data_IF_171049900799
#
_entry.id   IF_171049900799
#
_cell.length_a   1.000
_cell.length_b   1.000
_cell.length_c   1.000
_cell.angle_alpha   90.00
_cell.angle_beta   90.00
_cell.angle_gamma   90.00
#
_symmetry.space_group_name_H-M   'P 1'
#
loop_
_entity.id
_entity.type
_entity.pdbx_description
1 polymer ?
#
# COMPACT_ATOMS: atom_id res chain seq x y z
N UNK A 1 26.96 6.75 -8.00
CA UNK A 1 27.66 4.85 -7.63
C UNK A 1 28.98 5.52 -6.46
N UNK A 2 29.55 6.22 -6.32
CA UNK A 2 30.57 6.57 -5.82
C UNK A 2 29.93 7.33 -4.84
N UNK A 3 28.70 7.53 -4.47
CA UNK A 3 28.05 8.09 -3.12
C UNK A 3 27.74 6.88 -2.60
N UNK A 4 27.05 5.37 -2.97
CA UNK A 4 27.25 4.35 -2.60
C UNK A 4 26.22 4.05 -2.64
N UNK A 5 25.45 4.53 -3.60
CA UNK A 5 23.50 3.91 -3.84
C UNK A 5 23.86 2.34 -4.06
N UNK A 6 22.81 1.77 -3.27
CA UNK A 6 22.52 -0.04 -2.87
C UNK A 6 21.50 -0.20 -4.63
N UNK A 7 20.47 0.55 -4.53
CA UNK A 7 19.20 0.11 -5.61
C UNK A 7 18.79 1.07 -5.69
N UNK A 8 18.05 0.70 -7.01
CA UNK A 8 16.44 2.12 -7.32
C UNK A 8 15.62 1.10 -7.59
N UNK A 9 14.26 1.75 -7.29
CA UNK A 9 13.39 1.57 -6.98
C UNK A 9 12.34 2.19 -8.28
N UNK A 10 11.90 1.83 -9.47
CA UNK A 10 11.08 2.37 -10.78
C UNK A 10 9.93 2.12 -10.29
N UNK A 11 8.78 3.13 -10.23
CA UNK A 11 7.73 2.90 -10.07
C UNK A 11 7.21 3.53 -11.77
N UNK A 12 6.71 1.78 -12.60
CA UNK A 12 5.51 2.17 -12.89
C UNK A 12 3.89 1.87 -12.79
N UNK A 13 3.06 2.74 -13.52
CA UNK A 13 1.40 2.00 -12.80
C UNK A 13 1.05 1.16 -14.15
N UNK A 14 1.09 1.10 -15.54
CA UNK A 14 0.88 0.17 -16.13
C UNK A 14 1.44 -0.14 -17.27
N UNK A 15 1.29 -1.19 -18.23
CA UNK A 15 2.16 -1.41 -19.39
C UNK A 15 1.74 -0.84 -20.57
N UNK A 16 1.32 -0.07 -20.70
CA UNK A 16 0.54 0.74 -21.31
C UNK A 16 1.23 2.13 -21.07
N UNK A 17 1.25 3.06 -22.21
CA UNK A 17 1.91 4.45 -22.52
C UNK A 17 0.41 5.28 -21.93
N UNK A 18 -0.61 4.90 -22.38
CA UNK A 18 -1.81 5.72 -22.37
C UNK A 18 -2.32 5.38 -21.28
N UNK A 19 -2.41 4.73 -20.35
CA UNK A 19 -2.97 3.75 -19.18
C UNK A 19 -1.91 4.51 -18.15
N UNK A 20 -0.54 4.19 -17.68
CA UNK A 20 0.52 4.58 -17.41
C UNK A 20 0.12 5.83 -16.50
N UNK A 21 0.58 6.60 -17.83
CA UNK A 21 0.30 8.47 -17.62
C UNK A 21 -0.60 9.06 -17.41
N UNK A 22 -2.07 8.20 -17.26
CA UNK A 22 -3.57 8.79 -16.90
C UNK A 22 -3.33 8.32 -15.59
N UNK A 23 -2.71 7.81 -15.05
CA UNK A 23 -2.55 6.94 -13.62
C UNK A 23 -1.22 7.60 -12.90
N UNK A 24 -0.58 8.16 -13.70
CA UNK A 24 0.63 9.28 -13.08
C UNK A 24 0.10 10.39 -12.99
N UNK A 25 -1.34 10.89 -13.69
CA UNK A 25 -1.39 12.32 -14.12
C UNK A 25 -0.22 12.98 -15.00
N UNK A 26 0.67 12.32 -15.47
CA UNK A 26 1.66 13.49 -16.29
C UNK A 26 2.27 12.19 -17.45
N UNK A 27 2.79 12.73 -18.18
CA UNK A 27 3.34 11.72 -19.20
C UNK A 27 5.01 11.26 -18.78
N UNK A 28 5.25 10.39 -18.37
CA UNK A 28 6.28 9.64 -17.79
C UNK A 28 6.58 8.43 -17.85
N UNK A 29 5.78 7.61 -18.85
CA UNK A 29 5.73 6.32 -19.09
C UNK A 29 7.61 5.76 -20.12
N UNK A 30 7.43 6.84 -21.07
CA UNK A 30 8.97 6.66 -22.34
C UNK A 30 9.94 6.59 -20.96
N UNK A 31 9.60 7.95 -19.73
CA UNK A 31 10.85 8.58 -19.14
C UNK A 31 11.27 7.25 -18.09
N UNK A 32 9.73 6.43 -17.41
CA UNK A 32 10.27 5.84 -16.42
C UNK A 32 10.82 4.79 -16.91
N UNK A 33 10.49 4.05 -18.41
CA UNK A 33 11.24 2.66 -19.15
C UNK A 33 13.01 2.81 -19.03
N UNK A 34 13.35 4.67 -19.91
CA UNK A 34 14.26 4.82 -19.77
C UNK A 34 15.05 4.60 -18.65
N UNK A 35 14.70 5.64 -17.25
CA UNK A 35 15.16 4.96 -16.13
C UNK A 35 15.45 3.83 -15.92
N UNK A 36 14.97 3.10 -16.20
CA UNK A 36 14.91 1.35 -15.91
C UNK A 36 15.95 1.31 -16.89
N UNK A 37 16.08 1.29 -17.61
CA UNK A 37 17.03 0.50 -19.10
C UNK A 37 19.08 0.98 -18.17
N UNK A 38 18.66 2.76 -17.87
CA UNK A 38 20.18 3.54 -17.39
C UNK A 38 19.90 2.79 -15.97
N UNK A 39 19.43 2.25 -14.98
CA UNK A 39 19.77 1.54 -13.80
C UNK A 39 20.38 -0.06 -14.34
N UNK A 40 20.26 -0.54 -15.15
CA UNK A 40 20.52 -1.78 -15.82
C UNK A 40 21.90 -1.58 -16.64
N UNK A 41 21.93 -0.19 -17.27
CA UNK A 41 22.81 -0.11 -18.07
C UNK A 41 24.09 0.14 -17.02
N UNK A 42 24.05 0.54 -15.97
CA UNK A 42 24.90 1.09 -15.22
C UNK A 42 25.31 -0.21 -13.98
N UNK A 43 24.29 -1.07 -14.08
CA UNK A 43 24.76 -2.31 -13.31
C UNK A 43 23.95 -1.97 -12.15
N UNK A 44 23.00 -1.71 -11.42
CA UNK A 44 22.62 -1.52 -10.36
C UNK A 44 21.49 -2.71 -10.06
N UNK A 45 21.12 -3.26 -8.62
CA UNK A 45 19.56 -4.26 -8.81
C UNK A 45 18.53 -2.62 -9.02
N UNK A 46 17.05 -3.45 -10.00
CA UNK A 46 16.41 -2.58 -9.88
C UNK A 46 15.33 -3.47 -9.01
N UNK A 47 14.79 -2.63 -8.68
CA UNK A 47 13.46 -2.64 -7.52
C UNK A 47 12.05 -2.29 -8.93
N UNK A 48 11.29 -3.01 -9.89
CA UNK A 48 10.15 -2.40 -9.98
C UNK A 48 8.70 -2.69 -9.60
N UNK A 49 8.31 -1.43 -9.15
CA UNK A 49 7.25 -1.66 -8.33
C UNK A 49 5.65 -0.95 -9.25
N UNK A 50 4.66 -1.82 -8.99
CA UNK A 50 3.71 -1.62 -9.61
C UNK A 50 2.27 -1.72 -8.54
N UNK A 51 1.78 -0.77 -8.15
CA UNK A 51 0.32 -0.73 -7.64
C UNK A 51 -0.80 -1.11 -8.47
N UNK A 52 -1.64 -2.27 -8.11
CA UNK A 52 -2.68 -2.85 -8.65
C UNK A 52 -3.88 -2.44 -8.01
N UNK A 53 -4.44 -2.33 -8.90
CA UNK A 53 -6.11 -1.64 -8.85
C UNK A 53 -6.95 -2.29 -10.15
N UNK A 54 -8.52 -1.96 -10.18
CA UNK A 54 -9.52 -2.39 -11.00
C UNK A 54 -8.77 -2.23 -12.33
N UNK A 55 -8.81 -0.34 -12.81
CA UNK A 55 -7.83 -0.14 -13.84
C UNK A 55 -6.99 -0.77 -14.47
N UNK A 56 -5.98 -1.59 -13.80
CA UNK A 56 -4.72 -2.39 -14.36
C UNK A 56 -4.51 -4.04 -13.70
N UNK A 57 -5.52 -4.00 -13.12
CA UNK A 57 -5.14 -5.79 -12.88
C UNK A 57 -5.10 -6.54 -14.10
N UNK A 58 -5.67 -6.12 -15.02
CA UNK A 58 -6.53 -7.07 -16.53
C UNK A 58 -4.91 -6.91 -17.23
N UNK A 59 -4.14 -5.85 -16.74
CA UNK A 59 -2.77 -6.30 -17.69
C UNK A 59 -1.63 -6.89 -16.92
N UNK A 60 -1.82 -7.77 -15.93
CA UNK A 60 -1.25 -8.71 -15.39
C UNK A 60 -0.13 -9.18 -16.14
N UNK A 61 -0.61 -10.35 -17.61
CA UNK A 61 0.46 -10.53 -18.41
C UNK A 61 1.25 -9.52 -18.42
N UNK A 62 0.96 -8.39 -19.39
CA UNK A 62 1.81 -7.40 -19.84
C UNK A 62 3.05 -6.60 -18.69
N UNK A 63 2.01 -6.60 -17.64
CA UNK A 63 3.52 -6.26 -16.41
C UNK A 63 4.00 -6.49 -16.65
N UNK A 64 3.78 -8.02 -16.18
CA UNK A 64 4.79 -9.29 -16.09
C UNK A 64 6.05 -9.53 -16.86
N UNK A 65 5.77 -9.15 -18.19
CA UNK A 65 6.47 -9.61 -19.58
C UNK A 65 7.24 -8.60 -19.03
N UNK A 66 6.81 -6.87 -19.20
CA UNK A 66 7.32 -6.01 -19.25
C UNK A 66 8.60 -5.38 -17.76
N UNK A 67 8.56 -6.30 -17.36
CA UNK A 67 9.54 -6.42 -15.84
C UNK A 67 10.16 -7.15 -16.41
N UNK A 68 10.17 -8.27 -17.07
CA UNK A 68 11.31 -9.17 -17.38
C UNK A 68 11.82 -8.60 -18.35
N UNK A 69 11.48 -8.31 -19.49
CA UNK A 69 11.93 -7.18 -20.80
C UNK A 69 13.38 -6.01 -20.02
N UNK A 70 12.84 -5.53 -19.11
CA UNK A 70 13.38 -4.49 -18.47
C UNK A 70 14.41 -5.33 -17.69
N UNK A 71 14.60 -6.38 -17.61
CA UNK A 71 15.37 -7.05 -16.60
C UNK A 71 15.70 -6.87 -14.99
N UNK A 72 14.56 -6.24 -14.70
CA UNK A 72 14.01 -6.38 -13.46
C UNK A 72 14.27 -7.36 -12.19
N UNK A 73 15.02 -6.93 -11.18
CA UNK A 73 16.17 -8.18 -10.26
C UNK A 73 14.64 -8.44 -9.46
N UNK A 74 13.73 -7.44 -8.66
CA UNK A 74 12.63 -7.76 -8.04
C UNK A 74 11.40 -7.16 -9.37
N UNK A 75 10.33 -7.59 -8.99
CA UNK A 75 9.21 -7.02 -9.27
C UNK A 75 8.20 -6.93 -7.81
N UNK A 76 7.48 -5.85 -7.31
CA UNK A 76 6.73 -5.54 -6.53
C UNK A 76 5.64 -5.11 -7.34
N UNK A 77 4.65 -6.33 -6.76
CA UNK A 77 2.91 -6.11 -7.25
C UNK A 77 2.53 -5.84 -5.94
N UNK A 78 2.34 -4.83 -5.34
CA UNK A 78 1.62 -3.63 -4.53
C UNK A 78 -0.27 -3.61 -4.79
N UNK A 79 -0.93 -4.58 -3.90
CA UNK A 79 -2.15 -3.80 -4.11
C UNK A 79 -2.52 -2.76 -3.54
N UNK A 80 -3.46 -1.68 -4.06
CA UNK A 80 -3.53 -0.50 -3.16
C UNK A 80 -4.27 -0.81 -1.99
N UNK A 81 -3.68 0.13 -0.87
CA UNK A 81 -4.30 0.49 0.19
C UNK A 81 -5.29 1.17 0.12
N UNK A 82 -6.45 1.40 0.67
CA UNK A 82 -7.58 2.26 0.35
C UNK A 82 -7.79 3.22 1.53
N UNK A 83 -7.14 3.68 2.27
CA UNK A 83 -6.86 4.31 3.11
C UNK A 83 -5.82 5.74 2.55
N UNK A 84 -6.02 7.05 2.76
CA UNK A 84 -5.39 8.43 2.65
C UNK A 84 -6.22 8.60 1.11
N UNK A 85 -5.68 9.03 0.40
CA UNK A 85 -6.36 9.51 -1.00
C UNK A 85 -6.59 8.40 -2.28
N UNK A 86 -6.15 6.69 -2.09
CA UNK A 86 -7.24 5.71 -2.93
C UNK A 86 -8.51 5.58 -2.05
N UNK A 87 -8.82 6.57 -0.80
CA UNK A 87 -10.21 6.08 0.29
C UNK A 87 -10.94 6.83 -0.93
N UNK A 88 -10.85 7.94 -1.48
CA UNK A 88 -11.76 8.65 -2.30
C UNK A 88 -12.23 8.67 -3.60
N UNK A 89 -11.29 7.36 -4.14
CA UNK A 89 -11.55 6.21 -5.07
C UNK A 89 -11.80 4.69 -4.64
N UNK A 90 -12.37 4.32 -3.88
CA UNK A 90 -12.21 2.83 -3.59
C UNK A 90 -12.94 2.49 -4.08
N UNK A 91 -14.58 2.57 -4.14
CA UNK A 91 -15.13 2.24 -5.43
C UNK A 91 -14.74 1.98 -6.45
N UNK A 92 -14.11 2.82 -7.24
CA UNK A 92 -13.90 2.93 -8.90
C UNK A 92 -12.12 2.36 -8.37
N UNK A 93 -11.40 1.93 -7.60
CA UNK A 93 -9.98 1.82 -7.60
C UNK A 93 -10.13 -0.20 -7.17
N UNK A 94 -11.14 -0.38 -7.11
CA UNK A 94 -11.20 -1.88 -5.97
C UNK A 94 -11.48 -2.89 -6.74
N UNK A 95 -10.63 -3.44 -7.44
CA UNK A 95 -10.61 -4.82 -7.96
C UNK A 95 -11.94 -6.07 -8.34
N UNK A 96 -12.78 -6.32 -8.43
CA UNK A 96 -13.58 -7.71 -8.46
C UNK A 96 -12.67 -8.46 -7.52
N UNK A 97 -13.34 -9.48 -6.99
CA UNK A 97 -12.72 -11.11 -6.32
C UNK A 97 -12.23 -11.82 -7.30
N UNK A 98 -12.93 -12.20 -8.90
CA UNK A 98 -12.76 -13.01 -10.22
C UNK A 98 -11.61 -12.64 -10.47
N UNK A 99 -11.60 -10.56 -10.28
CA UNK A 99 -10.16 -10.01 -11.07
C UNK A 99 -9.03 -10.38 -10.42
N UNK A 100 -8.89 -10.04 -9.18
CA UNK A 100 -8.25 -10.55 -8.07
C UNK A 100 -7.59 -12.32 -8.23
N UNK A 101 -8.64 -13.16 -8.16
CA UNK A 101 -8.19 -14.25 -8.26
C UNK A 101 -7.54 -15.04 -9.52
N UNK A 102 -7.95 -14.33 -10.60
CA UNK A 102 -7.27 -14.36 -12.13
C UNK A 102 -5.65 -14.05 -12.09
N UNK A 103 -6.03 -12.38 -11.08
CA UNK A 103 -4.51 -11.76 -11.65
C UNK A 103 -3.47 -12.83 -10.68
N UNK A 104 -3.99 -13.01 -9.55
CA UNK A 104 -2.60 -14.22 -8.40
C UNK A 104 -2.45 -14.69 -9.34
N UNK A 105 -3.24 -15.97 -10.01
CA UNK A 105 -3.12 -17.02 -10.74
C UNK A 105 -2.09 -17.03 -11.48
N UNK A 106 -2.48 -15.64 -12.54
CA UNK A 106 -0.98 -15.07 -13.39
C UNK A 106 0.13 -14.78 -12.81
N UNK A 107 0.24 -14.23 -11.67
CA UNK A 107 1.24 -13.61 -10.82
C UNK A 107 2.34 -15.28 -10.48
N UNK A 108 1.42 -16.25 -9.91
CA UNK A 108 1.80 -17.28 -9.04
C UNK A 108 2.45 -18.39 -10.70
N UNK A 109 2.00 -18.16 -11.71
CA UNK A 109 2.47 -18.95 -12.73
C UNK A 109 3.75 -18.26 -13.36
N UNK A 110 3.64 -17.01 -13.38
CA UNK A 110 5.02 -16.48 -14.14
C UNK A 110 6.22 -16.18 -13.06
N UNK A 111 5.78 -16.17 -11.86
CA UNK A 111 6.85 -16.34 -10.57
C UNK A 111 7.73 -17.48 -10.90
N UNK A 112 7.11 -19.01 -11.25
CA UNK A 112 7.61 -20.21 -11.27
C UNK A 112 8.58 -20.55 -12.49
N UNK A 113 7.76 -19.77 -13.62
CA UNK A 113 8.75 -19.62 -14.86
C UNK A 113 10.20 -18.51 -14.58
N UNK A 114 9.96 -17.41 -14.23
CA UNK A 114 11.00 -16.36 -13.77
C UNK A 114 12.11 -17.17 -12.29
N UNK A 115 11.41 -17.85 -12.01
CA UNK A 115 12.12 -18.50 -10.63
C UNK A 115 13.75 -18.19 -10.91
N UNK A 116 14.47 -17.57 -9.95
CA UNK A 116 16.26 -17.44 -10.09
C UNK A 116 16.97 -16.62 -10.88
N UNK A 117 15.58 -16.16 -11.56
CA UNK A 117 15.85 -14.40 -12.85
C UNK A 117 15.57 -13.52 -12.06
N UNK A 118 14.25 -13.26 -11.50
CA UNK A 118 13.28 -12.17 -10.94
C UNK A 118 12.67 -12.41 -9.81
N UNK A 119 12.66 -12.23 -8.66
CA UNK A 119 11.93 -12.18 -7.77
C UNK A 119 10.63 -11.19 -7.78
N UNK A 120 9.32 -12.17 -7.51
CA UNK A 120 8.17 -11.92 -7.42
C UNK A 120 7.53 -11.46 -6.37
N UNK A 121 7.23 -10.44 -5.68
CA UNK A 121 6.64 -10.26 -4.41
C UNK A 121 5.25 -9.44 -4.81
N UNK A 122 4.10 -10.40 -4.72
CA UNK A 122 2.75 -10.28 -4.49
C UNK A 122 2.18 -9.87 -3.76
N UNK A 123 1.41 -8.59 -2.87
CA UNK A 123 0.86 -8.41 -1.97
C UNK A 123 -0.15 -7.80 -2.06
N UNK A 124 -0.82 -9.12 -1.58
CA UNK A 124 -2.51 -9.75 -1.19
C UNK A 124 -3.38 -8.50 -1.06
N UNK A 125 -4.33 -8.09 -1.45
CA UNK A 125 -5.24 -6.79 -0.53
C UNK A 125 -6.16 -8.01 -0.12
N UNK A 126 -6.28 -6.66 1.28
CA UNK A 126 -6.40 -6.96 2.54
C UNK A 126 -8.36 -6.98 2.96
N UNK A 127 -8.75 -6.62 1.84
CA UNK A 127 -10.34 -6.04 1.63
C UNK A 127 -11.06 -7.63 1.89
N UNK A 128 -10.14 -8.84 1.07
CA UNK A 128 -10.84 -9.95 0.30
C UNK A 128 -10.20 -11.24 1.51
N UNK A 129 -9.64 -10.96 2.39
CA UNK A 129 -9.24 -11.69 3.57
C UNK A 129 -10.06 -12.36 4.78
N UNK A 130 -9.78 -12.39 5.76
CA UNK A 130 -10.45 -12.83 7.20
C UNK A 130 -9.47 -12.74 8.17
N UNK A 131 -8.33 -12.06 7.92
CA UNK A 131 -7.22 -11.61 9.25
C UNK A 131 -6.48 -10.61 8.16
N UNK A 132 -6.36 -9.64 8.69
CA UNK A 132 -5.44 -8.59 8.46
C UNK A 132 -3.80 -9.07 8.83
N UNK A 133 -3.21 -8.07 8.28
CA UNK A 133 -1.63 -8.42 8.08
C UNK A 133 -1.01 -7.73 9.10
N UNK A 134 -0.34 -7.86 10.22
CA UNK A 134 0.54 -6.89 10.45
C UNK A 134 1.39 -5.70 9.78
N UNK A 135 0.46 -4.60 10.04
CA UNK A 135 0.49 -3.73 9.58
C UNK A 135 2.29 -3.17 9.76
N UNK A 136 3.05 -2.64 9.10
CA UNK A 136 4.03 -2.59 9.11
C UNK A 136 5.10 -3.55 10.40
N UNK A 137 4.71 -4.75 10.21
CA UNK A 137 5.06 -5.39 11.67
C UNK A 137 4.29 -5.49 12.86
N UNK A 138 3.82 -4.47 13.02
CA UNK A 138 3.23 -3.69 14.11
C UNK A 138 3.86 -2.51 14.33
N UNK A 139 3.14 -1.52 15.00
CA UNK A 139 3.02 0.38 15.29
C UNK A 139 4.72 0.17 16.08
N UNK A 140 5.08 1.31 14.78
CA UNK A 140 6.63 1.77 15.54
C UNK A 140 7.48 0.47 16.03
N UNK A 141 7.92 -0.70 15.68
CA UNK A 141 8.37 -2.19 15.88
C UNK A 141 9.30 -1.52 14.58
N UNK A 142 9.39 -1.60 13.44
CA UNK A 142 10.17 -1.96 12.12
C UNK A 142 10.56 -0.20 11.55
N UNK A 143 9.87 0.38 11.20
CA UNK A 143 9.37 1.52 10.36
C UNK A 143 9.35 2.96 10.93
N UNK A 144 9.95 3.85 10.76
CA UNK A 144 9.86 5.53 10.99
C UNK A 144 10.13 6.11 9.68
N UNK A 145 9.32 7.04 9.62
CA UNK A 145 9.35 7.77 8.12
C UNK A 145 9.46 9.41 8.90
N UNK A 146 10.49 9.97 7.52
CA UNK A 146 10.89 11.40 8.03
C UNK A 146 9.98 12.15 7.38
N UNK A 147 9.06 12.85 7.47
CA UNK A 147 8.73 13.77 6.35
C UNK A 147 8.93 14.80 6.20
N UNK A 148 9.04 15.52 4.65
CA UNK A 148 9.58 16.32 4.49
C UNK A 148 10.00 18.05 5.26
N UNK A 149 8.89 18.27 6.25
CA UNK A 149 8.55 18.96 7.58
C UNK A 149 9.61 18.40 8.36
N UNK A 150 10.37 17.26 8.44
CA UNK A 150 11.52 16.95 9.89
C UNK A 150 10.42 16.35 10.64
N UNK A 151 8.62 15.64 10.49
CA UNK A 151 8.11 15.15 11.52
C UNK A 151 8.67 13.92 11.29
N UNK A 152 8.34 13.19 12.26
CA UNK A 152 8.86 11.42 12.41
C UNK A 152 7.43 10.76 12.53
N UNK A 153 6.87 10.17 11.67
CA UNK A 153 5.76 9.08 11.58
C UNK A 153 6.20 7.62 11.99
N UNK A 154 5.39 6.83 12.80
CA UNK A 154 5.38 5.29 13.15
C UNK A 154 5.41 4.64 11.92
N UNK A 155 4.53 5.53 11.06
CA UNK A 155 3.61 4.83 10.03
C UNK A 155 3.56 5.67 9.03
N UNK A 156 3.31 5.86 7.86
CA UNK A 156 3.62 6.69 6.02
C UNK A 156 1.85 7.63 6.56
N UNK A 157 0.81 6.88 7.20
CA UNK A 157 -0.74 7.69 7.52
C UNK A 157 -0.84 8.12 8.97
N UNK A 158 0.47 7.71 10.00
CA UNK A 158 0.15 7.62 11.49
C UNK A 158 -0.58 9.58 11.30
N UNK A 159 -0.20 10.41 10.45
CA UNK A 159 -0.58 11.67 11.00
C UNK A 159 -2.35 11.91 11.05
N UNK A 160 -3.07 11.17 9.92
CA UNK A 160 -4.25 11.30 9.88
C UNK A 160 -4.85 10.89 11.30
N UNK A 161 -4.39 10.22 12.56
CA UNK A 161 -5.50 9.89 13.27
C UNK A 161 -5.20 10.73 14.51
N UNK A 162 -6.20 10.80 15.01
CA UNK A 162 -6.62 12.05 16.42
C UNK A 162 -5.79 12.12 17.12
N UNK A 163 -5.07 13.07 17.58
CA UNK A 163 -4.32 12.93 19.19
C UNK A 163 -3.22 12.91 19.06
N UNK A 164 -2.54 12.17 17.70
CA UNK A 164 -1.47 11.91 17.32
C UNK A 164 -0.07 12.89 17.38
N UNK A 165 0.31 13.12 18.69
CA UNK A 165 1.81 14.39 18.56
C UNK A 165 2.97 13.69 18.03
N UNK A 166 3.26 13.88 16.60
CA UNK A 166 3.92 13.26 15.94
C UNK A 166 5.80 14.34 16.04
N UNK A 167 6.65 13.81 16.91
CA UNK A 167 7.45 14.78 17.44
C UNK A 167 8.90 15.11 15.68
N UNK A 168 9.47 16.01 16.06
CA UNK A 168 9.80 16.49 14.74
C UNK A 168 11.78 16.31 14.72
N UNK A 169 12.31 16.33 14.49
CA UNK A 169 14.02 15.42 13.82
C UNK A 169 14.79 17.10 14.25
N UNK A 170 14.09 18.42 14.30
CA UNK A 170 14.32 19.09 14.65
C UNK A 170 15.19 19.60 15.73
N UNK A 171 14.08 18.79 16.81
CA UNK A 171 13.84 19.18 18.06
C UNK A 171 14.53 18.09 18.80
N UNK A 172 14.00 17.06 18.59
CA UNK A 172 14.74 15.47 19.08
C UNK A 172 15.56 14.40 18.30
N UNK A 173 16.28 14.01 19.05
CA UNK A 173 17.13 12.70 18.09
C UNK A 173 16.32 11.67 17.83
N UNK A 174 16.82 10.99 16.75
CA UNK A 174 15.94 10.12 16.29
C UNK A 174 15.74 8.74 17.37
N UNK A 175 16.86 8.52 18.13
CA UNK A 175 16.60 7.94 19.34
C UNK A 175 15.74 8.46 20.45
N UNK A 176 15.13 9.07 20.64
CA UNK A 176 14.43 9.71 21.52
C UNK A 176 12.86 9.57 20.81
N UNK A 177 13.04 9.99 19.71
CA UNK A 177 11.50 9.46 19.05
C UNK A 177 11.40 8.54 18.78
N UNK A 178 12.29 7.51 18.90
CA UNK A 178 12.15 5.88 18.44
C UNK A 178 11.75 5.21 19.64
N UNK A 179 12.23 6.09 21.17
CA UNK A 179 12.63 4.98 21.99
C UNK A 179 11.45 5.69 22.98
N UNK A 180 11.58 6.95 23.00
CA UNK A 180 10.51 7.63 23.87
C UNK A 180 9.21 8.55 23.55
N UNK A 181 9.19 8.59 22.43
CA UNK A 181 7.64 9.71 22.04
C UNK A 181 6.74 8.76 21.95
N UNK A 182 5.59 9.46 22.50
CA UNK A 182 4.74 9.64 22.44
C UNK A 182 3.64 8.53 21.27
N UNK A 183 3.88 8.82 19.95
CA UNK A 183 3.78 8.47 18.96
C UNK A 183 4.05 7.34 18.63
N UNK A 184 5.87 6.98 18.83
CA UNK A 184 5.77 5.78 18.45
C UNK A 184 5.42 4.82 19.26
N UNK A 185 4.98 5.16 20.46
CA UNK A 185 4.93 4.33 22.05
C UNK A 185 3.02 3.96 21.78
N UNK A 186 2.06 4.72 21.08
CA UNK A 186 0.96 4.88 21.35
C UNK A 186 0.35 3.50 21.00
N UNK A 187 1.08 2.84 19.94
CA UNK A 187 0.06 1.36 19.16
C UNK A 187 0.95 0.62 19.70
N UNK A 188 1.89 0.65 20.47
CA UNK A 188 3.44 -0.32 20.07
C UNK A 188 2.60 -1.45 21.70
N UNK A 189 3.01 -2.82 20.96
CA UNK A 189 2.73 -3.77 21.77
C UNK A 189 0.72 -4.12 22.08
N UNK A 190 0.66 -4.83 22.84
CA UNK A 190 -0.81 -5.02 22.69
C UNK A 190 -1.33 -4.88 24.33
N UNK A 191 -0.93 -3.99 25.05
CA UNK A 191 -1.57 -3.40 26.35
C UNK A 191 -2.50 -2.42 26.04
N UNK A 192 -2.47 -1.53 24.52
CA UNK A 192 -3.69 -0.39 24.35
C UNK A 192 -5.25 -1.70 23.81
N UNK A 193 -5.03 -2.71 23.52
CA UNK A 193 -5.62 -3.65 22.76
C UNK A 193 -7.48 -3.36 23.53
N UNK A 194 -8.28 -2.99 22.89
CA UNK A 194 -9.59 -3.47 22.71
C UNK A 194 -9.69 -4.97 22.58
N UNK A 195 -11.49 -5.63 22.66
CA UNK A 195 -11.73 -6.73 22.75
C UNK A 195 -12.34 -6.41 21.09
N UNK A 196 -12.16 -7.42 20.32
CA UNK A 196 -12.14 -9.13 20.50
C UNK A 196 -10.21 -9.10 20.55
N UNK A 197 -9.39 -8.02 20.05
CA UNK A 197 -7.81 -8.06 20.19
C UNK A 197 -7.67 -8.36 21.90
N UNK A 198 -8.20 -7.79 22.54
CA UNK A 198 -7.03 -8.10 24.18
C UNK A 198 -7.68 -9.39 24.72
N UNK A 199 -8.12 -10.37 23.88
CA UNK A 199 -8.30 -11.77 24.92
C UNK A 199 -7.76 -12.62 23.57
N UNK A 200 -7.56 -11.76 22.10
CA UNK A 200 -7.44 -12.88 21.32
C UNK A 200 -5.85 -13.93 20.91
N UNK A 201 -5.84 -14.95 21.03
CA UNK A 201 -4.66 -15.66 20.92
C UNK A 201 -3.45 -15.20 19.25
N UNK A 202 -4.22 -14.83 18.47
CA UNK A 202 -3.54 -14.06 17.25
C UNK A 202 -2.81 -12.84 17.43
N UNK A 203 -3.10 -11.76 19.02
CA UNK A 203 -2.61 -10.62 18.83
C UNK A 203 -1.58 -10.37 18.37
N UNK A 204 -0.49 -11.29 18.71
CA UNK A 204 1.20 -11.02 18.76
C UNK A 204 1.46 -11.41 17.14
N UNK A 205 0.73 -12.00 16.63
CA UNK A 205 0.80 -11.95 14.94
C UNK A 205 0.34 -10.80 14.14
N UNK A 206 -0.82 -10.39 14.05
CA UNK A 206 -1.09 -9.23 13.09
C UNK A 206 -0.99 -7.91 14.18
N UNK A 207 -0.96 -7.76 15.49
CA UNK A 207 -1.18 -6.73 16.30
C UNK A 207 -2.37 -5.69 15.91
N UNK A 208 -3.17 -6.58 15.99
CA UNK A 208 -4.55 -5.90 15.84
C UNK A 208 -4.99 -5.56 14.37
N UNK A 209 -3.97 -5.46 13.66
CA UNK A 209 -3.99 -5.06 11.77
C UNK A 209 -3.73 -3.66 11.44
N UNK A 210 -4.37 -2.89 10.84
CA UNK A 210 -3.72 -1.36 10.59
C UNK A 210 -4.60 -0.68 11.42
N UNK A 211 -3.83 0.63 12.07
CA UNK A 211 -4.62 1.51 13.33
C UNK A 211 -5.23 2.60 11.99
N UNK A 212 -4.93 2.90 11.05
CA UNK A 212 -5.26 3.75 10.14
C UNK A 212 -6.34 3.59 9.56
N UNK A 213 -6.56 2.44 9.05
CA UNK A 213 -7.36 1.51 8.64
C UNK A 213 -8.65 1.29 9.14
N UNK A 214 -8.33 0.62 10.56
CA UNK A 214 -9.35 0.55 11.65
C UNK A 214 -10.55 2.11 12.26
N UNK A 215 -9.75 3.37 11.80
CA UNK A 215 -10.09 4.18 12.31
C UNK A 215 -11.01 4.99 10.89
N UNK A 216 -10.42 4.97 9.79
CA UNK A 216 -10.75 4.85 8.65
C UNK A 216 -12.29 4.35 8.48
N UNK A 217 -12.26 3.31 8.43
CA UNK A 217 -13.48 2.65 8.30
C UNK A 217 -14.44 2.85 9.39
N UNK A 218 -14.15 3.12 10.88
CA UNK A 218 -15.06 2.90 11.71
C UNK A 218 -15.27 4.06 12.83
N UNK A 219 -14.47 5.12 12.54
CA UNK A 219 -14.07 6.40 13.13
C UNK A 219 -13.74 6.39 14.45
N UNK A 220 -12.97 4.90 14.87
CA UNK A 220 -12.14 4.41 16.36
C UNK A 220 -11.04 3.56 15.82
N UNK A 221 -9.84 4.47 16.41
CA UNK A 221 -8.68 3.97 15.99
C UNK A 221 -7.83 2.85 17.02
N UNK A 222 -8.78 2.02 18.31
CA UNK A 222 -8.55 1.56 19.07
C UNK A 222 -9.54 0.15 18.87
N UNK A 223 -10.48 0.02 17.92
CA UNK A 223 -11.03 -0.71 17.44
C UNK A 223 -10.40 -1.85 16.49
N UNK A 224 -10.83 -3.45 16.69
CA UNK A 224 -10.07 -4.28 15.73
C UNK A 224 -10.32 -3.95 14.48
N UNK A 225 -9.15 -3.82 13.41
CA UNK A 225 -9.24 -3.45 12.35
C UNK A 225 -10.81 -4.52 11.29
N UNK A 226 -11.49 -4.04 10.92
CA UNK A 226 -12.69 -4.62 10.28
C UNK A 226 -12.46 -5.61 9.32
N UNK A 227 -10.49 -5.65 8.80
CA UNK A 227 -10.50 -6.70 8.33
C UNK A 227 -11.03 -8.27 8.53
N UNK A 228 -10.45 -8.05 9.94
CA UNK A 228 -10.77 -9.45 10.92
C UNK A 228 -11.90 -9.57 11.21
N UNK A 229 -12.19 -11.29 10.65
CA UNK A 229 -13.35 -11.57 11.29
C UNK A 229 -13.79 -11.74 12.52
N UNK A 230 -13.53 -11.67 13.17
CA UNK A 230 -13.95 -11.30 14.57
C UNK A 230 -14.06 -9.74 14.85
N UNK A 231 -14.09 -9.21 13.96
CA UNK A 231 -14.40 -7.60 14.32
C UNK A 231 -15.91 -7.93 14.63
N UNK A 232 -16.66 -6.89 15.65
CA UNK A 232 -17.82 -6.55 15.46
C UNK A 232 -18.13 -5.76 13.92
N UNK A 233 -17.17 -4.81 13.72
CA UNK A 233 -17.30 -4.11 12.29
C UNK A 233 -17.59 -4.60 11.30
N UNK A 234 -16.79 -5.45 11.22
CA UNK A 234 -16.61 -6.48 9.92
C UNK A 234 -17.89 -5.99 8.81
N UNK A 235 -18.98 -5.63 8.98
CA UNK A 235 -20.21 -5.33 7.69
C UNK A 235 -19.40 -4.26 7.00
N UNK A 236 -18.26 -3.59 8.14
CA UNK A 236 -18.42 -1.87 6.63
C UNK A 236 -17.24 -2.47 6.06
N UNK A 237 -16.33 -3.70 5.60
CA UNK A 237 -15.92 -4.29 4.68
C UNK A 237 -17.03 -4.66 3.62
N UNK A 238 -17.97 -5.45 4.23
CA UNK A 238 -18.70 -6.43 3.11
C UNK A 238 -19.57 -5.13 2.32
N UNK A 239 -19.86 -3.59 3.12
CA UNK A 239 -20.77 -2.66 2.72
C UNK A 239 -19.71 -2.39 1.55
N UNK A 240 -18.42 -1.90 1.44
CA UNK A 240 -17.35 -1.54 0.58
C UNK A 240 -16.98 -2.13 -0.42
N UNK A 241 -17.25 -3.68 -0.36
CA UNK A 241 -16.88 -4.32 -1.29
C UNK A 241 -18.45 -4.58 -2.30
N UNK A 242 -19.09 -4.54 -1.90
CA UNK A 242 -21.00 -4.68 -2.17
C UNK A 242 -20.85 -2.79 -3.15
N UNK A 243 -20.72 -1.83 -2.75
CA UNK A 243 -20.39 -0.79 -2.93
C UNK A 243 -19.55 -0.76 -4.20
N UNK A 244 -18.38 -1.20 -4.30
CA UNK A 244 -17.29 -1.39 -5.54
C UNK A 244 -17.35 -1.84 -6.49
N UNK A 245 -18.53 -3.35 -6.23
CA UNK A 245 -19.01 -3.97 -7.25
C UNK A 245 -20.02 -3.28 -8.07
N UNK A 246 -20.87 -2.57 -7.23
CA UNK A 246 -22.07 -1.54 -7.85
C UNK A 246 -21.62 -1.11 -8.93
N UNK A 247 -20.58 0.07 -8.32
CA UNK A 247 -19.20 0.84 -9.39
C UNK A 247 -18.97 -0.21 -10.58
N UNK A 248 -18.61 -1.40 -10.38
CA UNK A 248 -17.93 -1.91 -11.70
C UNK A 248 -19.18 -2.29 -12.82
N UNK A 249 -20.24 -2.57 -12.12
CA UNK A 249 -21.39 -3.09 -13.20
C UNK A 249 -21.70 -1.77 -13.67
N UNK A 250 -21.92 -0.20 -13.07
CA UNK A 250 -22.21 0.81 -13.46
C UNK A 250 -22.18 0.82 -15.07
N UNK A 251 -23.67 1.63 -16.13
CA UNK A 251 -22.68 1.83 -16.75
C UNK A 251 -22.50 3.21 -16.83
N UNK A 252 -22.42 4.46 -16.20
CA UNK A 252 -22.05 5.52 -15.55
C UNK A 252 -20.78 5.90 -15.12
N UNK A 253 -19.60 5.76 -16.14
CA UNK A 253 -18.34 5.74 -15.69
C UNK A 253 -18.01 7.31 -15.00
N UNK A 254 -17.54 7.12 -13.50
CA UNK A 254 -17.25 8.50 -12.64
C UNK A 254 -15.39 8.31 -13.17
N UNK A 255 -15.35 9.83 -12.89
CA UNK A 255 -13.69 10.20 -13.11
C UNK A 255 -12.79 9.99 -11.92
N UNK A 256 -11.97 9.54 -11.64
CA UNK A 256 -11.39 9.27 -10.87
C UNK A 256 -10.58 11.18 -10.36
N UNK A 257 -10.75 10.95 -8.73
CA UNK A 257 -10.59 12.15 -8.40
C UNK A 257 -8.73 12.02 -7.67
N UNK A 258 -8.44 13.05 -8.78
CA UNK A 258 -6.68 12.97 -9.12
C UNK A 258 -6.12 14.07 -7.45
N UNK A 259 -4.92 13.38 -6.34
CA UNK A 259 -4.36 13.93 -6.30
C UNK A 259 -3.71 15.18 -6.73
N UNK A 260 -4.53 16.23 -6.05
CA UNK A 260 -3.40 17.79 -6.83
C UNK A 260 -3.87 18.99 -6.27
N UNK A 261 -3.55 20.10 -5.83
CA UNK A 261 -3.17 21.55 -5.11
C UNK A 261 -4.65 21.70 -4.79
N UNK A 262 -5.58 21.75 -5.85
CA UNK A 262 -6.76 22.08 -5.11
C UNK A 262 -7.31 20.91 -4.41
N UNK A 263 -7.88 19.54 -4.87
CA UNK A 263 -8.56 18.62 -4.22
C UNK A 263 -7.80 18.33 -3.43
N UNK A 264 -6.32 18.30 -3.10
CA UNK A 264 -5.46 18.28 -1.67
C UNK A 264 -5.95 18.64 -0.59
N UNK A 265 -6.64 20.26 -0.50
CA UNK A 265 -7.13 21.13 0.14
C UNK A 265 -8.83 20.36 0.63
N UNK A 266 -9.99 19.45 -0.16
CA UNK A 266 -11.15 19.50 -0.04
C UNK A 266 -11.08 17.83 0.51
N UNK A 267 -10.32 16.85 0.37
CA UNK A 267 -9.93 16.20 0.65
C UNK A 267 -8.95 15.76 1.50
#
# INVERSE_FOLDING_TARGET
KEAGLDHLQVSIQASSKDLNDHLAGTKSFEHKQEVARLVKKHGYPMVLCVVIHRENIHQMPEILAMAEELGADYLELANTQYYGWAHANRDLLLPTQEQFEQAEEIAQAFKEKVAGKMKIYYVVPDFYEDRPKACMNGWGTTFLTIAPDGVALPCHSARELPGLDCPNVNDHSISDIWHESKAFNFFRGNEWMQEPCRSCDEKDKDFGGCRCQAYLLTGDMYKADPVCSKSPDRQVIQDALDSARESALSADEQPLVFRNSKNSRLY
#
